data_IF_298430750360
#
_entry.id   IF_298430750360
#
_cell.length_a   1.000
_cell.length_b   1.000
_cell.length_c   1.000
_cell.angle_alpha   90.00
_cell.angle_beta   90.00
_cell.angle_gamma   90.00
#
_symmetry.space_group_name_H-M   'P 1'
#
loop_
_entity.id
_entity.type
_entity.pdbx_description
1 polymer ?
#
# COMPACT_ATOMS: atom_id res chain seq x y z
N UNK A 1 2.45 -4.24 15.16
CA UNK A 1 2.87 -3.32 13.64
C UNK A 1 3.49 -2.14 13.70
N UNK A 2 2.55 -1.10 13.82
CA UNK A 2 2.63 0.28 13.67
C UNK A 2 3.68 0.48 14.02
N UNK A 3 4.58 -0.07 15.29
CA UNK A 3 5.83 0.50 15.74
C UNK A 3 7.27 0.02 14.90
N UNK A 4 7.06 -1.43 14.03
CA UNK A 4 8.08 -1.74 13.85
C UNK A 4 7.96 -0.89 12.15
N UNK A 5 6.72 -0.56 11.81
CA UNK A 5 6.68 -0.46 10.01
C UNK A 5 7.18 1.25 10.19
N UNK A 6 6.85 2.02 11.34
CA UNK A 6 7.38 3.06 11.54
C UNK A 6 9.05 3.29 11.69
N UNK A 7 9.40 2.43 12.44
CA UNK A 7 11.02 2.59 12.77
C UNK A 7 11.93 2.18 11.77
N UNK A 8 11.27 1.31 10.86
CA UNK A 8 11.99 0.62 9.91
C UNK A 8 11.55 2.14 8.68
N UNK A 9 10.88 2.50 8.64
CA UNK A 9 10.76 4.25 8.07
C UNK A 9 11.65 4.96 7.81
N UNK A 10 12.01 5.12 9.38
CA UNK A 10 12.72 6.42 10.34
C UNK A 10 14.26 5.94 9.57
N UNK A 11 14.18 4.60 9.40
CA UNK A 11 15.96 3.78 9.40
C UNK A 11 15.77 3.84 7.85
N UNK A 12 15.14 4.60 7.17
CA UNK A 12 15.15 4.34 5.44
C UNK A 12 15.72 2.77 5.26
N UNK A 13 14.83 1.92 5.92
CA UNK A 13 14.97 0.71 5.46
C UNK A 13 14.00 0.36 4.18
N UNK A 14 14.47 -0.09 3.37
CA UNK A 14 13.58 -1.01 2.32
C UNK A 14 12.33 -1.58 2.61
N UNK A 15 11.10 -1.08 2.34
CA UNK A 15 10.02 -1.62 2.43
C UNK A 15 8.95 -1.83 1.48
N UNK A 16 8.69 -3.20 1.53
CA UNK A 16 7.65 -3.98 0.38
C UNK A 16 6.28 -4.54 1.14
N UNK A 17 5.32 -4.02 0.38
CA UNK A 17 4.23 -5.43 0.20
C UNK A 17 3.81 -5.81 -0.49
N UNK A 18 2.89 -6.89 -0.48
CA UNK A 18 1.92 -7.74 -1.67
C UNK A 18 0.49 -8.12 -0.98
N UNK A 19 -0.31 -8.12 -2.20
CA UNK A 19 -1.46 -9.02 -2.23
C UNK A 19 -1.41 -10.19 -2.19
N UNK A 20 -1.34 -11.52 -1.49
CA UNK A 20 -1.43 -12.98 -1.91
C UNK A 20 -2.13 -12.99 -3.15
N UNK A 21 -1.98 -13.53 -4.67
CA UNK A 21 -2.39 -14.20 -5.88
C UNK A 21 -3.03 -15.34 -5.39
N UNK A 22 -3.83 -16.53 -5.91
CA UNK A 22 -3.92 -17.22 -7.14
C UNK A 22 -2.66 -17.53 -7.94
N UNK A 23 -2.07 -18.98 -7.25
CA UNK A 23 -0.72 -19.01 -7.96
C UNK A 23 -0.51 -19.51 -9.42
N UNK A 24 -1.76 -19.82 -10.38
CA UNK A 24 -2.18 -20.00 -11.58
C UNK A 24 -2.43 -18.86 -12.20
N UNK A 25 -2.60 -17.49 -11.87
CA UNK A 25 -2.81 -16.15 -12.14
C UNK A 25 -2.17 -15.35 -11.81
N UNK A 26 -1.08 -15.09 -12.41
CA UNK A 26 0.22 -14.14 -12.36
C UNK A 26 -0.76 -12.31 -12.31
N UNK A 27 -0.34 -11.55 -11.41
CA UNK A 27 -0.76 -10.12 -12.23
C UNK A 27 -2.20 -9.89 -11.93
N UNK A 28 -3.28 -10.48 -11.01
CA UNK A 28 -4.55 -10.15 -11.39
C UNK A 28 -4.88 -8.81 -10.50
N UNK A 29 -4.98 -7.77 -11.86
CA UNK A 29 -6.16 -6.35 -11.68
C UNK A 29 -7.58 -6.70 -10.35
N UNK A 30 -7.70 -6.00 -9.33
CA UNK A 30 -8.28 -5.95 -8.50
C UNK A 30 -9.48 -4.64 -9.04
N UNK A 31 -10.87 -4.32 -8.87
CA UNK A 31 -11.85 -3.59 -9.37
C UNK A 31 -11.25 -2.57 -8.30
N UNK A 32 -10.60 -2.24 -7.71
CA UNK A 32 -10.29 -1.05 -6.60
C UNK A 32 -8.86 -0.77 -7.13
N UNK A 33 -8.04 -1.31 -8.51
CA UNK A 33 -7.23 -0.35 -8.83
C UNK A 33 -5.88 -1.39 -8.61
N UNK A 34 -5.97 -1.95 -7.93
CA UNK A 34 -4.74 -3.17 -7.19
C UNK A 34 -4.50 -3.93 -7.61
N UNK A 35 -3.53 -4.72 -7.56
CA UNK A 35 -2.70 -5.72 -8.17
C UNK A 35 -2.40 -7.04 -7.09
N UNK A 36 -3.01 -8.21 -7.29
CA UNK A 36 -2.42 -9.44 -6.55
C UNK A 36 -1.53 -10.10 -6.68
N UNK A 37 -0.57 -10.76 -6.60
CA UNK A 37 0.71 -11.54 -6.60
C UNK A 37 1.79 -10.33 -7.04
N UNK A 38 1.69 -9.37 -7.00
CA UNK A 38 2.96 -7.94 -7.36
C UNK A 38 3.40 -7.21 -6.02
N UNK A 39 4.26 -6.87 -6.08
CA UNK A 39 5.61 -5.95 -5.21
C UNK A 39 5.42 -4.58 -5.11
N UNK A 40 4.54 -4.01 -4.44
CA UNK A 40 4.51 -2.76 -3.93
C UNK A 40 5.51 -2.19 -2.84
N UNK A 41 6.19 -0.80 -3.31
CA UNK A 41 6.88 -0.45 -2.43
C UNK A 41 6.39 0.49 -1.53
N UNK A 42 6.80 0.82 0.07
CA UNK A 42 6.18 1.49 0.71
C UNK A 42 7.09 2.79 0.91
N UNK A 43 6.52 4.03 0.46
CA UNK A 43 7.30 4.92 0.12
C UNK A 43 7.42 6.16 1.66
N UNK A 44 6.50 6.16 2.14
CA UNK A 44 5.86 6.69 3.42
C UNK A 44 5.25 6.02 4.52
N UNK A 45 5.32 6.72 5.73
CA UNK A 45 4.11 5.87 6.52
C UNK A 45 3.90 7.48 7.20
N UNK A 46 2.84 7.78 8.01
CA UNK A 46 2.42 9.10 8.31
C UNK A 46 1.47 8.98 9.19
N UNK A 47 1.47 9.61 10.63
CA UNK A 47 0.44 10.16 11.46
C UNK A 47 -0.76 10.93 11.10
N UNK A 48 -1.71 10.35 10.64
CA UNK A 48 -3.01 12.05 10.09
C UNK A 48 -4.04 12.19 10.44
N UNK A 49 -3.97 14.01 11.54
CA UNK A 49 -5.14 14.04 12.48
C UNK A 49 -6.44 14.03 11.49
N UNK A 50 -7.50 13.57 11.97
CA UNK A 50 -8.79 13.69 11.23
C UNK A 50 -9.59 14.10 12.55
N UNK A 51 -10.85 14.56 12.28
CA UNK A 51 -12.02 15.03 13.09
C UNK A 51 -12.98 13.48 13.78
N UNK A 52 -12.18 12.66 13.50
CA UNK A 52 -12.20 11.37 14.17
C UNK A 52 -11.02 10.72 14.53
N UNK A 53 -10.10 11.57 15.39
CA UNK A 53 -9.11 10.80 16.06
C UNK A 53 -7.68 10.94 14.72
N UNK A 54 -6.55 10.62 15.22
CA UNK A 54 -5.64 10.37 14.84
C UNK A 54 -5.54 8.52 13.97
N UNK A 55 -5.28 8.67 12.80
CA UNK A 55 -5.13 7.56 11.67
C UNK A 55 -3.82 7.40 11.31
N UNK A 56 -2.76 6.22 11.39
CA UNK A 56 -1.66 5.97 10.45
C UNK A 56 -2.08 5.53 9.07
N UNK A 57 -1.88 6.30 7.67
CA UNK A 57 -1.43 6.50 6.77
C UNK A 57 -0.09 5.97 6.27
N UNK A 58 -0.32 4.56 5.10
CA UNK A 58 1.26 4.34 4.39
C UNK A 58 0.72 4.86 2.90
N UNK A 59 2.09 5.54 2.30
CA UNK A 59 1.73 5.27 0.60
C UNK A 59 2.60 4.58 0.24
N UNK A 60 1.76 3.42 -0.76
CA UNK A 60 2.26 2.60 -1.76
C UNK A 60 3.00 3.32 -2.85
N UNK A 61 3.44 2.73 -3.38
CA UNK A 61 3.77 3.05 -4.61
C UNK A 61 4.09 1.72 -5.68
N UNK A 62 3.04 1.81 -6.58
CA UNK A 62 3.01 0.61 -7.64
C UNK A 62 4.38 0.76 -8.65
N UNK A 63 5.28 -0.13 -8.96
CA UNK A 63 6.70 -0.18 -9.71
C UNK A 63 6.26 0.11 -10.98
N UNK A 64 5.26 -0.04 -11.54
CA UNK A 64 4.84 -0.07 -12.87
C UNK A 64 5.01 1.42 -13.47
N UNK A 65 4.34 2.34 -12.31
CA UNK A 65 4.38 3.71 -12.59
C UNK A 65 3.13 4.30 -13.53
N UNK A 66 2.44 3.78 -14.00
CA UNK A 66 1.41 3.85 -15.14
C UNK A 66 -0.17 3.87 -14.21
N UNK A 67 -1.19 3.72 -14.63
CA UNK A 67 -2.51 3.86 -14.18
C UNK A 67 -3.41 3.18 -13.50
N UNK A 68 -2.16 2.03 -12.93
CA UNK A 68 -2.73 1.02 -12.07
C UNK A 68 -2.05 1.65 -10.97
N UNK A 69 -3.45 2.24 -10.23
CA UNK A 69 -3.48 2.77 -8.74
C UNK A 69 -4.51 2.50 -7.66
N UNK A 70 -4.12 2.63 -6.50
CA UNK A 70 -5.53 2.78 -5.60
C UNK A 70 -6.62 3.55 -6.07
N UNK A 71 -7.65 3.30 -6.72
CA UNK A 71 -9.25 3.78 -6.68
C UNK A 71 -10.07 3.90 -5.28
N UNK A 72 -9.86 5.42 -4.74
CA UNK A 72 -10.35 5.43 -3.93
C UNK A 72 -12.59 5.17 -3.82
N UNK A 73 -12.48 4.11 -2.66
CA UNK A 73 -13.61 3.30 -2.94
C UNK A 73 -14.80 4.26 -3.41
N UNK A 74 -15.76 4.38 -4.29
CA UNK A 74 -16.36 5.60 -4.89
C UNK A 74 -17.76 5.02 -4.18
N UNK A 75 -17.86 4.12 -2.73
CA UNK A 75 -19.08 3.90 -2.44
C UNK A 75 -19.24 4.53 -0.88
N UNK A 76 -18.61 5.28 -0.45
CA UNK A 76 -18.31 6.49 0.47
C UNK A 76 -19.21 7.77 -0.36
#
# INVERSE_FOLDING_TARGET
IKRVLWQAYLRKSMLGCSITADPKVTEAKLLNGLVKGHAYSITRVADVTTDAGSITLIRCLNPWGNETEWLVNLMT
#
